data_IF_552624845591
#
_entry.id   IF_552624845591
#
_cell.length_a   1.000
_cell.length_b   1.000
_cell.length_c   1.000
_cell.angle_alpha   90.00
_cell.angle_beta   90.00
_cell.angle_gamma   90.00
#
_symmetry.space_group_name_H-M   'P 1'
#
loop_
_entity.id
_entity.type
_entity.pdbx_description
1 polymer ?
#
# COMPACT_ATOMS: atom_id res chain seq x y z
N UNK A 1 20.29 14.61 -8.20
CA UNK A 1 19.67 15.33 -6.70
C UNK A 1 17.97 14.65 -6.95
N UNK A 2 17.82 14.83 -5.23
CA UNK A 2 16.58 14.58 -5.72
C UNK A 2 15.70 15.36 -5.94
N UNK A 3 14.03 15.37 -5.73
CA UNK A 3 13.45 16.26 -6.12
C UNK A 3 13.55 17.31 -4.93
N UNK A 4 13.46 18.29 -6.05
CA UNK A 4 13.20 19.75 -5.22
C UNK A 4 12.19 20.15 -5.54
N UNK A 5 11.44 21.06 -4.73
CA UNK A 5 10.47 21.89 -4.64
C UNK A 5 10.96 23.08 -4.51
N UNK A 6 10.32 24.03 -5.46
CA UNK A 6 10.60 25.57 -5.42
C UNK A 6 9.28 26.45 -5.15
N UNK A 7 8.94 27.12 -4.09
CA UNK A 7 7.45 28.23 -4.09
C UNK A 7 6.36 27.27 -3.92
N UNK A 8 5.95 25.91 -4.20
CA UNK A 8 5.05 25.23 -4.31
C UNK A 8 3.85 25.88 -3.17
N UNK A 9 3.07 26.01 -3.84
CA UNK A 9 1.58 27.15 -3.33
C UNK A 9 0.44 26.13 -4.05
N UNK A 10 -0.76 25.87 -3.38
CA UNK A 10 -1.26 25.17 -3.11
C UNK A 10 -2.28 25.57 -2.31
N UNK A 11 -3.99 25.49 -2.65
CA UNK A 11 -4.77 26.22 -1.62
C UNK A 11 -4.94 25.36 -0.19
N UNK A 12 -4.01 23.99 -0.37
CA UNK A 12 -4.02 23.01 0.73
C UNK A 12 -2.93 23.12 1.30
N UNK A 13 -1.97 23.99 0.98
CA UNK A 13 -1.07 24.54 2.14
C UNK A 13 -0.94 25.78 1.91
N UNK A 14 -0.92 26.27 3.66
CA UNK A 14 -1.25 27.35 4.33
C UNK A 14 -0.05 28.50 3.71
N UNK A 15 1.66 27.62 3.14
CA UNK A 15 2.36 28.49 2.90
C UNK A 15 3.32 28.16 1.70
N UNK A 16 3.79 28.64 0.78
CA UNK A 16 4.98 28.14 -0.07
C UNK A 16 6.02 27.19 0.67
N UNK A 17 5.79 25.43 -0.72
CA UNK A 17 6.59 24.87 0.13
C UNK A 17 7.97 25.02 -1.08
N UNK A 18 9.00 25.61 -0.24
CA UNK A 18 10.28 24.64 -0.52
C UNK A 18 11.33 23.78 0.16
N UNK A 19 11.79 22.87 -0.36
CA UNK A 19 12.28 21.76 0.18
C UNK A 19 13.36 20.57 -1.22
N UNK A 20 13.97 20.13 -0.39
CA UNK A 20 14.56 18.90 -1.15
C UNK A 20 14.50 18.01 -0.78
N UNK A 21 14.45 16.50 -1.21
CA UNK A 21 14.57 15.65 -0.64
C UNK A 21 16.45 15.19 -0.80
N UNK A 22 16.11 13.87 -0.15
CA UNK A 22 17.74 13.00 -0.32
C UNK A 22 17.82 12.40 -1.59
N UNK A 23 18.58 12.57 -2.41
CA UNK A 23 18.55 11.72 -3.73
C UNK A 23 19.25 10.12 -3.45
N UNK A 24 18.93 9.10 -3.66
CA UNK A 24 19.53 7.56 -3.16
C UNK A 24 19.19 7.06 -2.25
N UNK A 25 18.22 7.65 -1.86
CA UNK A 25 17.68 7.77 -0.03
C UNK A 25 15.82 6.99 0.25
N UNK A 26 16.26 6.31 0.75
CA UNK A 26 14.51 6.09 1.63
C UNK A 26 14.13 6.64 2.47
N UNK A 27 13.25 7.66 2.10
CA UNK A 27 12.62 8.73 2.87
C UNK A 27 11.08 8.45 3.04
N UNK A 28 11.03 8.92 4.62
CA UNK A 28 9.51 8.61 4.56
C UNK A 28 8.72 9.42 5.23
N UNK A 29 7.54 10.17 4.27
CA UNK A 29 7.01 11.10 4.63
C UNK A 29 5.73 10.95 5.70
N UNK A 30 5.92 11.61 7.05
CA UNK A 30 5.01 11.18 8.06
C UNK A 30 4.57 13.01 8.17
N UNK A 31 2.93 12.53 8.57
CA UNK A 31 2.12 13.72 8.99
C UNK A 31 0.78 13.30 9.22
N UNK A 32 -0.16 14.05 9.96
CA UNK A 32 -1.77 13.70 10.50
C UNK A 32 -2.56 13.20 8.97
N UNK A 33 -3.41 12.82 9.28
CA UNK A 33 -4.82 12.51 8.62
C UNK A 33 -4.97 13.96 7.52
N UNK A 34 -5.14 14.04 6.22
CA UNK A 34 -5.35 15.43 5.93
C UNK A 34 -4.14 16.47 5.32
N UNK A 35 -2.98 16.21 6.18
CA UNK A 35 -1.76 17.20 5.77
C UNK A 35 -1.38 17.54 4.56
N UNK A 36 -2.20 16.86 3.60
CA UNK A 36 -1.78 16.95 1.75
C UNK A 36 -0.84 15.87 1.06
N UNK A 37 -0.38 15.30 2.14
CA UNK A 37 0.82 14.01 1.56
C UNK A 37 0.25 13.68 0.43
N UNK A 38 -0.67 12.98 -0.01
CA UNK A 38 -1.16 12.30 -1.47
C UNK A 38 -1.31 13.69 -2.44
N UNK A 39 -1.49 14.66 -2.18
CA UNK A 39 -1.45 16.12 -3.27
C UNK A 39 -0.48 16.14 -3.53
N UNK A 40 0.78 16.43 -2.47
CA UNK A 40 2.02 16.89 -2.48
C UNK A 40 2.57 15.70 -3.58
N UNK A 41 2.58 14.66 -3.35
CA UNK A 41 2.48 13.66 -4.37
C UNK A 41 2.06 13.64 -5.80
N UNK A 42 0.75 13.50 -5.83
CA UNK A 42 0.31 14.09 -6.98
C UNK A 42 1.45 15.36 -7.96
N UNK A 43 1.08 16.82 -6.86
CA UNK A 43 2.34 17.52 -7.82
C UNK A 43 3.35 17.69 -7.98
N UNK A 44 4.16 16.35 -7.17
CA UNK A 44 6.13 15.85 -7.64
C UNK A 44 5.64 15.07 -8.90
N UNK A 45 4.78 14.31 -9.31
CA UNK A 45 4.60 13.37 -10.09
C UNK A 45 3.57 13.73 -11.48
N UNK A 46 3.03 15.41 -11.21
CA UNK A 46 2.70 16.06 -11.96
C UNK A 46 1.40 15.45 -12.70
N UNK A 47 0.58 14.62 -11.92
CA UNK A 47 -0.79 13.83 -11.81
C UNK A 47 -1.99 14.56 -11.05
N UNK A 48 -1.52 15.73 -10.64
CA UNK A 48 -2.77 16.35 -10.01
C UNK A 48 -4.04 17.17 -10.58
N UNK A 49 -5.32 17.17 -10.37
CA UNK A 49 -5.70 18.61 -10.83
C UNK A 49 -5.88 19.69 -9.82
N UNK A 50 -5.42 19.74 -8.79
CA UNK A 50 -5.35 20.40 -7.96
C UNK A 50 -4.40 21.83 -8.75
N UNK A 51 -4.98 22.89 -8.94
CA UNK A 51 -4.38 24.05 -9.08
C UNK A 51 -3.33 24.49 -8.12
N UNK A 52 -1.86 24.78 -8.46
CA UNK A 52 -0.67 24.72 -7.89
C UNK A 52 0.21 25.83 -8.30
N UNK A 53 0.83 26.78 -8.05
CA UNK A 53 2.04 27.63 -8.29
C UNK A 53 3.99 26.87 -8.11
N UNK A 54 4.66 27.38 -8.53
CA UNK A 54 6.01 26.99 -8.28
C UNK A 54 6.75 25.99 -9.67
N UNK A 55 7.71 25.33 -8.73
CA UNK A 55 8.36 24.39 -9.94
C UNK A 55 9.07 23.03 -8.84
N UNK A 56 8.70 21.90 -9.28
CA UNK A 56 9.19 20.52 -9.10
C UNK A 56 10.45 20.27 -9.91
N UNK A 57 11.84 19.98 -9.45
CA UNK A 57 12.84 19.89 -10.48
C UNK A 57 13.70 18.89 -9.74
N UNK A 58 14.15 17.38 -10.83
CA UNK A 58 14.54 16.72 -10.49
C UNK A 58 15.50 16.59 -11.17
N UNK A 59 16.59 16.61 -10.94
CA UNK A 59 18.22 16.25 -11.66
C UNK A 59 18.40 17.56 -12.54
N UNK A 60 17.58 18.98 -11.78
CA UNK A 60 17.60 20.37 -12.29
C UNK A 60 17.01 20.49 -13.55
N UNK A 61 16.25 19.47 -14.09
CA UNK A 61 15.04 19.36 -15.02
C UNK A 61 13.38 19.49 -14.40
N UNK A 62 13.00 20.35 -14.80
CA UNK A 62 11.48 20.88 -14.34
C UNK A 62 10.49 19.78 -15.03
N UNK A 63 10.17 18.94 -14.21
CA UNK A 63 9.33 17.67 -14.19
C UNK A 63 8.10 18.50 -15.69
N UNK A 64 7.39 19.36 -15.17
CA UNK A 64 6.24 19.58 -15.61
C UNK A 64 6.80 20.22 -17.24
N UNK A 65 7.89 19.74 -17.66
CA UNK A 65 8.21 20.52 -19.09
C UNK A 65 8.66 19.03 -19.68
N UNK A 66 9.17 18.15 -19.20
CA UNK A 66 9.26 16.55 -19.89
C UNK A 66 8.12 15.90 -20.66
N UNK A 67 8.26 15.74 -21.72
CA UNK A 67 7.69 14.62 -22.33
C UNK A 67 6.80 13.33 -21.75
N UNK A 68 5.80 13.11 -21.34
CA UNK A 68 5.15 12.48 -20.77
C UNK A 68 5.61 10.85 -20.26
N UNK A 69 6.82 10.76 -21.69
CA UNK A 69 7.01 9.21 -21.72
C UNK A 69 8.62 9.63 -20.14
N UNK A 70 9.15 10.71 -20.71
CA UNK A 70 10.18 11.13 -20.32
C UNK A 70 10.23 11.34 -18.04
N UNK A 71 8.63 11.89 -18.29
CA UNK A 71 7.67 12.51 -16.68
C UNK A 71 8.28 10.79 -16.36
N UNK A 72 7.55 9.82 -16.84
CA UNK A 72 7.25 8.57 -16.18
C UNK A 72 7.95 7.59 -16.23
N UNK A 73 9.80 7.84 -16.66
CA UNK A 73 10.83 7.21 -16.42
C UNK A 73 11.28 8.33 -15.30
N UNK A 74 11.15 9.33 -15.13
CA UNK A 74 11.73 10.60 -14.29
C UNK A 74 11.04 9.88 -12.65
N UNK A 75 9.50 10.19 -13.04
CA UNK A 75 9.28 9.75 -11.08
C UNK A 75 7.90 9.26 -11.94
N UNK A 76 7.63 7.79 -10.87
CA UNK A 76 6.29 6.96 -10.45
C UNK A 76 5.72 7.46 -9.31
N UNK A 77 4.57 7.35 -9.45
CA UNK A 77 3.36 7.33 -7.97
C UNK A 77 2.79 6.05 -7.99
N UNK A 78 2.85 5.11 -7.47
CA UNK A 78 1.74 4.40 -6.80
C UNK A 78 0.89 5.15 -5.93
N UNK A 79 -0.25 5.19 -6.48
CA UNK A 79 -1.60 5.44 -5.55
C UNK A 79 -2.27 4.75 -4.37
N UNK A 80 -2.55 5.45 -3.25
CA UNK A 80 -3.34 4.64 -2.04
C UNK A 80 -4.64 3.08 -2.58
N UNK A 81 -5.37 3.86 -3.95
CA UNK A 81 -5.99 3.37 -4.44
C UNK A 81 -6.06 2.08 -5.46
N UNK A 82 -5.29 0.87 -5.57
CA UNK A 82 -4.35 0.73 -6.72
C UNK A 82 -5.66 0.65 -7.82
N UNK A 83 -6.94 0.43 -7.22
CA UNK A 83 -7.90 -0.06 -8.13
C UNK A 83 -8.13 1.45 -9.90
N UNK A 84 -7.28 2.23 -9.72
CA UNK A 84 -7.73 3.41 -10.19
C UNK A 84 -6.56 3.73 -11.27
N UNK A 85 -5.34 2.24 -11.22
CA UNK A 85 -4.21 2.35 -12.08
C UNK A 85 -4.55 1.41 -13.51
N UNK A 86 -5.33 0.47 -13.02
CA UNK A 86 -5.59 -0.64 -13.82
C UNK A 86 -6.28 -0.52 -14.77
N UNK A 87 -5.53 -0.47 -16.53
CA UNK A 87 -6.60 -0.20 -17.70
C UNK A 87 -6.86 -2.00 -18.12
N UNK A 88 -6.20 -2.40 -18.12
CA UNK A 88 -6.28 -3.79 -18.54
C UNK A 88 -6.72 -4.98 -17.86
N UNK A 89 -7.33 -6.22 -18.03
CA UNK A 89 -7.85 -6.97 -17.51
C UNK A 89 -7.17 -7.70 -16.64
N UNK A 90 -5.49 -7.94 -17.04
CA UNK A 90 -4.69 -8.86 -16.03
C UNK A 90 -3.56 -7.98 -15.77
N UNK A 91 -2.53 -8.29 -15.19
CA UNK A 91 -1.37 -8.23 -14.87
C UNK A 91 -0.57 -8.07 -16.15
N UNK A 92 -0.37 -9.53 -16.87
CA UNK A 92 -0.02 -9.60 -17.62
C UNK A 92 -0.17 -8.24 -18.93
N UNK A 93 -1.11 -7.86 -19.47
CA UNK A 93 -1.72 -7.13 -20.66
C UNK A 93 -1.18 -5.37 -20.01
N UNK A 94 -1.38 -5.71 -18.68
CA UNK A 94 -0.85 -4.12 -18.10
C UNK A 94 0.32 -4.01 -18.23
N UNK A 95 1.37 -5.36 -17.86
CA UNK A 95 3.01 -4.69 -18.18
C UNK A 95 3.27 -4.71 -19.23
N UNK A 96 2.42 -5.20 -20.31
CA UNK A 96 2.77 -4.88 -21.88
C UNK A 96 2.76 -3.60 -22.41
N UNK A 97 1.18 -3.27 -21.85
CA UNK A 97 0.70 -1.94 -22.54
C UNK A 97 1.69 -1.03 -21.49
N UNK A 98 1.75 -1.22 -20.73
CA UNK A 98 3.00 0.06 -19.36
C UNK A 98 4.57 -0.16 -20.60
N UNK A 99 4.68 -1.08 -20.64
CA UNK A 99 6.56 -1.07 -21.43
C UNK A 99 6.32 -0.74 -23.04
N UNK A 100 4.85 -0.80 -23.47
CA UNK A 100 4.83 -0.11 -24.96
C UNK A 100 4.38 1.02 -25.15
N UNK A 101 4.34 1.69 -23.90
CA UNK A 101 3.78 3.14 -24.04
C UNK A 101 4.94 3.92 -23.36
N UNK A 102 6.31 3.05 -22.29
CA UNK A 102 7.26 4.16 -22.43
C UNK A 102 8.42 3.78 -23.92
N UNK A 103 8.15 2.94 -24.48
CA UNK A 103 8.57 3.04 -25.89
C UNK A 103 10.12 1.99 -25.38
N UNK A 104 9.92 0.63 -24.66
CA UNK A 104 10.82 -0.61 -24.13
C UNK A 104 10.84 -1.41 -25.80
N UNK A 105 12.19 -1.16 -25.66
CA UNK A 105 12.25 -2.19 -27.03
C UNK A 105 11.27 -3.60 -26.88
N UNK A 106 10.66 -4.36 -28.41
CA UNK A 106 9.40 -5.17 -28.30
C UNK A 106 10.26 -6.27 -27.89
N UNK A 107 11.65 -6.50 -28.40
CA UNK A 107 11.81 -7.90 -28.35
C UNK A 107 12.81 -8.31 -26.43
N UNK A 108 12.41 -6.92 -25.87
CA UNK A 108 13.14 -7.08 -24.71
C UNK A 108 11.66 -7.10 -23.34
N UNK A 109 10.40 -7.00 -24.19
CA UNK A 109 9.75 -6.90 -22.78
C UNK A 109 9.24 -7.97 -22.23
N UNK A 110 9.34 -9.74 -22.64
CA UNK A 110 9.37 -10.41 -22.33
C UNK A 110 10.21 -10.99 -21.27
N UNK A 111 11.44 -10.38 -21.35
CA UNK A 111 12.41 -10.61 -20.42
C UNK A 111 12.19 -9.51 -19.66
N UNK A 112 11.56 -8.21 -19.69
CA UNK A 112 11.36 -6.82 -18.58
C UNK A 112 10.16 -7.73 -17.59
N UNK A 113 9.11 -8.45 -18.18
CA UNK A 113 8.20 -8.50 -17.28
C UNK A 113 8.87 -10.02 -16.40
N UNK A 114 9.44 -11.13 -17.03
CA UNK A 114 10.15 -12.00 -16.15
C UNK A 114 10.09 -11.35 -15.18
N UNK A 115 11.19 -10.44 -15.29
CA UNK A 115 12.35 -9.55 -13.90
C UNK A 115 11.23 -9.06 -13.12
N UNK A 116 10.12 -8.67 -13.50
CA UNK A 116 9.57 -7.61 -12.85
C UNK A 116 8.64 -8.79 -12.19
N UNK A 117 7.71 -9.43 -12.73
CA UNK A 117 7.06 -10.85 -12.26
C UNK A 117 8.05 -11.45 -10.92
N UNK A 118 9.27 -11.84 -10.87
CA UNK A 118 10.15 -12.10 -10.36
C UNK A 118 10.38 -11.20 -8.74
N UNK A 119 10.32 -10.01 -9.19
CA UNK A 119 11.04 -9.09 -8.19
C UNK A 119 9.54 -8.87 -7.26
N UNK A 120 8.88 -8.93 -7.95
CA UNK A 120 7.37 -8.27 -7.33
C UNK A 120 6.61 -10.30 -6.25
N UNK A 121 7.50 -11.20 -7.15
CA UNK A 121 6.63 -12.22 -6.48
C UNK A 121 5.12 -12.31 -6.65
N UNK A 122 4.60 -12.34 -8.24
CA UNK A 122 3.50 -12.09 -8.46
C UNK A 122 3.03 -12.54 -9.65
N UNK A 123 4.30 -13.96 -9.75
CA UNK A 123 3.70 -15.55 -10.74
C UNK A 123 2.16 -15.17 -10.57
N UNK A 124 1.81 -15.46 -9.78
CA UNK A 124 0.58 -16.41 -9.23
C UNK A 124 -0.48 -15.93 -9.60
N UNK A 125 -0.32 -14.39 -10.14
CA UNK A 125 -1.92 -13.53 -10.22
C UNK A 125 -1.96 -12.77 -11.82
N UNK A 126 -0.89 -13.23 -12.33
CA UNK A 126 -0.19 -12.51 -13.59
C UNK A 126 -1.56 -12.61 -14.54
N UNK A 127 -1.71 -14.08 -14.66
CA UNK A 127 -3.10 -13.80 -15.64
C UNK A 127 -4.27 -13.84 -14.75
N UNK A 128 -4.45 -13.72 -13.69
CA UNK A 128 -5.77 -13.29 -13.11
C UNK A 128 -6.35 -12.34 -13.47
N UNK A 129 -7.35 -12.68 -13.33
CA UNK A 129 -8.40 -11.07 -13.56
C UNK A 129 -8.14 -9.90 -12.42
N UNK A 130 -8.06 -8.77 -12.77
CA UNK A 130 -7.56 -7.57 -12.22
C UNK A 130 -8.84 -7.48 -11.00
N UNK A 131 -9.95 -7.65 -11.54
CA UNK A 131 -11.37 -7.76 -9.98
C UNK A 131 -11.43 -8.99 -9.07
N UNK A 132 -10.65 -10.17 -9.80
CA UNK A 132 -10.77 -11.61 -8.81
C UNK A 132 -9.37 -11.04 -7.72
N UNK A 133 -8.54 -10.08 -7.68
CA UNK A 133 -7.46 -9.79 -7.00
C UNK A 133 -7.81 -9.44 -5.71
N UNK A 134 -7.11 -10.10 -4.81
CA UNK A 134 -7.56 -9.64 -3.01
C UNK A 134 -6.91 -7.71 -3.22
N UNK A 135 -7.12 -7.03 -2.31
CA UNK A 135 -6.68 -5.70 -1.96
C UNK A 135 -5.09 -6.05 -1.89
N UNK A 136 -4.72 -6.83 -1.63
CA UNK A 136 -2.84 -7.32 -1.49
C UNK A 136 -2.14 -7.66 -2.71
N UNK A 137 -3.07 -8.79 -3.20
CA UNK A 137 -2.48 -8.65 -4.77
C UNK A 137 -2.77 -8.10 -5.78
N UNK A 138 -3.58 -6.84 -5.86
CA UNK A 138 -3.71 -5.68 -6.37
C UNK A 138 -2.39 -4.74 -6.02
N UNK A 139 -2.18 -4.59 -4.88
CA UNK A 139 -1.33 -3.41 -4.53
C UNK A 139 -0.06 -4.36 -5.15
N UNK A 140 0.66 -5.23 -5.09
CA UNK A 140 1.44 -6.11 -5.53
C UNK A 140 1.77 -5.92 -6.98
N UNK A 141 0.53 -5.93 -7.61
CA UNK A 141 0.45 -6.10 -9.49
C UNK A 141 0.46 -4.12 -9.74
N UNK A 142 0.27 -3.90 -8.88
CA UNK A 142 0.89 -2.34 -9.22
C UNK A 142 1.72 -2.17 -8.90
N UNK A 143 2.32 -2.62 -7.78
CA UNK A 143 4.01 -1.85 -7.76
C UNK A 143 4.31 -2.87 -8.72
N UNK A 144 4.14 -3.64 -9.15
CA UNK A 144 5.13 -4.64 -10.52
C UNK A 144 5.13 -3.25 -11.45
N UNK A 145 3.79 -3.27 -11.74
CA UNK A 145 3.45 -1.95 -13.20
C UNK A 145 4.80 -0.52 -12.86
N UNK A 146 4.79 -0.37 -11.47
CA UNK A 146 5.22 0.95 -11.30
C UNK A 146 7.38 0.60 -11.27
N UNK A 147 7.76 -0.53 -11.19
CA UNK A 147 8.66 -1.08 -11.36
C UNK A 147 9.15 -1.32 -12.92
N UNK A 148 8.29 -1.98 -13.22
CA UNK A 148 8.57 -1.98 -14.98
C UNK A 148 8.63 -0.71 -15.38
N UNK A 149 8.08 0.38 -15.10
CA UNK A 149 7.93 1.62 -15.85
C UNK A 149 9.82 2.33 -14.86
N UNK A 150 10.21 1.83 -13.88
CA UNK A 150 11.75 1.91 -13.42
C UNK A 150 12.45 3.61 -13.26
N UNK A 151 11.37 4.00 -13.04
CA UNK A 151 11.47 5.68 -12.50
C UNK A 151 12.65 5.59 -11.81
N UNK A 152 13.32 7.26 -11.82
CA UNK A 152 14.36 7.27 -10.96
C UNK A 152 13.58 7.43 -9.21
N UNK A 153 12.55 8.06 -9.28
CA UNK A 153 11.95 8.48 -8.22
C UNK A 153 10.19 8.05 -8.21
N UNK A 154 10.60 6.89 -6.93
CA UNK A 154 9.47 6.06 -6.72
C UNK A 154 8.54 6.89 -5.38
N UNK A 155 7.08 7.45 -5.93
CA UNK A 155 6.27 7.80 -4.63
C UNK A 155 5.15 6.72 -4.62
N UNK A 156 5.58 6.22 -3.44
CA UNK A 156 4.92 5.26 -2.65
C UNK A 156 3.39 5.63 -1.79
N UNK A 157 2.02 5.98 -2.07
CA UNK A 157 0.97 6.93 -1.10
C UNK A 157 0.18 5.33 -0.09
N UNK A 158 0.39 5.08 0.62
CA UNK A 158 -0.22 4.19 1.89
C UNK A 158 -0.12 3.36 0.74
N UNK A 159 1.34 2.29 0.72
CA UNK A 159 1.09 1.13 -0.24
C UNK A 159 0.95 0.03 0.75
N UNK A 160 0.82 -0.47 1.85
CA UNK A 160 0.67 -1.35 2.65
C UNK A 160 -0.66 -1.53 3.31
N UNK A 161 -1.57 -0.56 3.25
CA UNK A 161 -3.38 -0.36 3.57
C UNK A 161 -4.02 -1.70 3.78
N UNK A 162 -3.55 -2.62 2.52
CA UNK A 162 -4.46 -4.34 2.26
C UNK A 162 -3.30 -5.29 2.39
N UNK A 163 -2.51 -4.95 2.99
CA UNK A 163 -0.95 -6.00 2.48
C UNK A 163 -0.68 -6.59 3.85
N UNK A 164 -0.81 -7.75 4.21
CA UNK A 164 0.10 -8.51 5.41
C UNK A 164 1.11 -8.02 6.23
N UNK A 165 1.83 -8.17 7.18
CA UNK A 165 3.10 -7.71 7.82
C UNK A 165 4.40 -8.51 7.02
N UNK A 166 4.07 -9.75 6.19
CA UNK A 166 4.88 -10.22 5.91
C UNK A 166 5.35 -10.15 4.83
N UNK A 167 4.04 -9.45 3.94
CA UNK A 167 4.25 -8.92 2.46
C UNK A 167 4.73 -7.79 2.49
N UNK A 168 4.52 -6.94 3.44
CA UNK A 168 4.74 -5.44 3.79
C UNK A 168 6.59 -5.92 3.88
N UNK A 169 6.84 -6.03 4.38
CA UNK A 169 8.17 -6.66 5.12
C UNK A 169 9.14 -7.26 3.60
N UNK A 170 8.40 -8.05 3.02
CA UNK A 170 9.24 -8.35 1.91
C UNK A 170 9.36 -7.28 0.45
N UNK A 171 8.73 -6.35 0.90
CA UNK A 171 8.16 -4.95 -0.40
C UNK A 171 9.32 -4.40 0.12
N UNK A 172 9.15 -3.60 1.76
CA UNK A 172 10.51 -3.25 1.89
C UNK A 172 11.88 -3.21 1.83
N UNK A 173 12.26 -4.48 1.82
CA UNK A 173 13.63 -4.79 1.25
C UNK A 173 13.89 -4.66 -0.03
N UNK A 174 12.90 -4.99 -1.08
CA UNK A 174 12.64 -4.56 -2.30
C UNK A 174 13.00 -2.82 -2.39
N UNK A 175 12.19 -2.30 -1.57
CA UNK A 175 12.80 -0.95 -1.64
C UNK A 175 13.72 -0.18 -1.43
N UNK A 176 14.43 -1.17 -0.32
CA UNK A 176 15.43 -0.72 -0.02
C UNK A 176 16.82 -1.25 -1.07
N UNK A 177 16.51 -2.25 -1.49
CA UNK A 177 17.77 -2.82 -2.89
C UNK A 177 17.45 -1.72 -4.08
N UNK A 178 16.30 -0.97 -3.88
CA UNK A 178 16.14 0.04 -5.26
C UNK A 178 17.10 1.08 -5.15
N UNK A 179 16.87 1.25 -3.84
CA UNK A 179 17.64 2.92 -3.22
C UNK A 179 19.50 2.29 -3.38
N UNK A 180 19.73 1.03 -3.26
CA UNK A 180 21.15 0.63 -3.05
C UNK A 180 21.36 0.78 -5.18
N UNK A 181 20.33 0.77 -5.80
CA UNK A 181 20.83 0.84 -6.95
C UNK A 181 20.47 2.14 -7.47
N UNK A 182 20.58 3.18 -6.88
CA UNK A 182 20.78 4.74 -7.22
C UNK A 182 19.16 5.07 -6.93
N UNK A 183 18.02 4.54 -6.80
CA UNK A 183 17.27 4.91 -6.64
C UNK A 183 16.56 5.82 -5.60
N UNK A 184 15.44 7.27 -5.78
CA UNK A 184 14.95 7.18 -4.51
C UNK A 184 13.60 6.86 -4.45
N UNK A 185 13.53 6.51 -3.25
CA UNK A 185 11.85 6.15 -2.51
C UNK A 185 11.27 7.08 -1.55
N UNK A 186 10.38 7.53 -2.05
CA UNK A 186 9.46 8.66 -0.65
C UNK A 186 8.51 7.72 -1.00
N UNK A 187 7.87 7.84 0.49
CA UNK A 187 7.06 6.57 0.62
C UNK A 187 6.31 7.62 1.96
N UNK A 188 5.01 7.81 1.63
CA UNK A 188 3.65 7.56 3.35
C UNK A 188 3.15 6.67 3.55
N UNK A 189 2.98 6.70 4.68
CA UNK A 189 2.18 5.63 5.22
C UNK A 189 1.46 5.98 6.94
N UNK A 190 0.54 5.79 7.23
CA UNK A 190 -0.26 5.55 8.67
C UNK A 190 0.50 5.06 9.70
N UNK A 191 1.12 3.47 9.32
CA UNK A 191 1.03 2.90 10.38
C UNK A 191 2.72 2.69 10.25
N UNK A 192 3.83 3.39 11.16
CA UNK A 192 4.87 3.55 10.73
C UNK A 192 5.76 2.64 11.80
N UNK A 193 5.07 1.20 12.34
CA UNK A 193 5.61 -0.35 12.05
C UNK A 193 6.76 -0.47 11.25
N UNK A 194 8.05 -1.00 11.70
CA UNK A 194 8.80 -1.76 10.72
C UNK A 194 9.23 -0.97 10.19
N UNK A 195 9.91 0.68 10.18
CA UNK A 195 10.29 1.31 8.62
C UNK A 195 11.95 1.29 9.33
N UNK A 196 11.91 1.46 10.70
CA UNK A 196 13.54 1.82 11.70
C UNK A 196 14.69 1.29 10.61
N UNK A 197 14.82 -0.01 10.12
CA UNK A 197 15.92 -0.56 9.62
C UNK A 197 16.00 -0.11 8.01
N UNK A 198 14.70 0.49 7.61
CA UNK A 198 14.87 0.63 6.09
C UNK A 198 15.15 2.15 5.59
N UNK A 199 14.55 2.59 6.42
CA UNK A 199 14.57 4.62 6.42
C UNK A 199 15.72 4.83 6.26
N UNK A 200 16.21 5.57 5.27
CA UNK A 200 17.17 6.47 5.48
C UNK A 200 17.00 7.94 6.13
N UNK A 201 15.75 8.50 5.68
CA UNK A 201 15.42 10.19 6.27
C UNK A 201 13.99 10.23 6.58
N UNK A 202 13.93 10.72 7.54
CA UNK A 202 12.15 10.67 8.02
C UNK A 202 11.69 12.40 7.96
N UNK A 203 10.80 12.98 6.79
CA UNK A 203 10.44 14.29 6.61
C UNK A 203 9.04 13.93 7.42
N UNK A 204 8.53 15.29 8.24
CA UNK A 204 7.43 15.62 8.44
C UNK A 204 6.46 16.57 7.64
N UNK A 205 5.34 16.50 6.87
CA UNK A 205 4.15 17.62 6.62
C UNK A 205 3.66 18.13 7.81
N UNK A 206 3.56 18.75 8.33
CA UNK A 206 2.98 19.71 9.25
C UNK A 206 2.72 21.91 8.78
N UNK A 207 1.27 21.60 9.11
CA UNK A 207 0.86 23.00 8.54
C UNK A 207 1.23 23.63 7.50
N UNK A 208 1.73 22.84 5.81
CA UNK A 208 1.86 22.79 4.87
C UNK A 208 3.65 23.29 4.47
N UNK A 209 4.33 22.85 6.01
CA UNK A 209 5.93 22.95 5.74
C UNK A 209 6.29 21.17 5.85
N UNK A 210 7.39 21.13 4.85
CA UNK A 210 8.43 20.06 5.53
C UNK A 210 9.66 20.15 6.33
N UNK A 211 9.46 19.25 7.08
CA UNK A 211 10.78 19.47 7.58
C UNK A 211 11.10 18.11 8.26
N UNK A 212 12.47 18.32 8.18
CA UNK A 212 13.64 16.86 8.39
C UNK A 212 12.97 16.37 10.40
N UNK A 213 12.82 15.58 10.12
CA UNK A 213 13.16 14.82 11.86
C UNK A 213 13.80 13.92 12.24
N UNK A 214 13.94 13.35 13.16
CA UNK A 214 15.13 12.42 13.69
C UNK A 214 14.48 11.29 14.60
N UNK A 215 13.25 11.18 14.74
CA UNK A 215 12.83 10.48 15.82
C UNK A 215 11.44 9.70 14.70
N UNK A 216 11.24 8.45 14.81
CA UNK A 216 9.78 8.04 14.40
C UNK A 216 8.66 8.46 15.70
N UNK A 217 7.91 8.95 15.45
CA UNK A 217 6.94 9.51 16.59
C UNK A 217 6.34 7.68 16.93
N UNK A 218 6.75 7.95 18.81
CA UNK A 218 6.52 6.46 19.50
C UNK A 218 4.85 6.63 19.30
N UNK A 219 3.71 5.96 18.50
CA UNK A 219 2.93 5.62 19.42
C UNK A 219 2.70 5.08 20.69
N UNK A 220 2.15 5.78 21.78
CA UNK A 220 1.84 5.25 23.05
C UNK A 220 1.54 3.66 22.90
N UNK A 221 2.16 2.43 23.28
CA UNK A 221 1.58 1.44 23.72
C UNK A 221 0.82 1.83 24.37
N UNK A 222 -0.74 1.33 23.74
CA UNK A 222 -1.89 1.00 24.99
C UNK A 222 -1.93 -0.26 25.50
N UNK A 223 -1.70 -0.10 26.37
CA UNK A 223 -1.70 -1.39 27.12
C UNK A 223 -2.69 -1.88 27.70
N UNK A 224 -2.84 -2.81 26.38
CA UNK A 224 -4.55 -3.50 27.03
C UNK A 224 -4.40 -4.48 28.08
N UNK A 225 -4.48 -4.06 29.67
CA UNK A 225 -5.11 -4.42 30.56
C UNK A 225 -6.02 -5.97 30.31
N UNK A 226 -5.56 -7.48 30.08
CA UNK A 226 -5.94 -8.22 30.13
C UNK A 226 -7.29 -8.28 31.31
N UNK A 227 -8.55 -7.55 31.65
CA UNK A 227 -9.28 -7.94 32.30
C UNK A 227 -10.06 -9.07 31.69
N UNK A 228 -10.16 -10.05 33.34
CA UNK A 228 -10.53 -11.41 32.83
C UNK A 228 -12.33 -11.47 32.10
N UNK A 229 -12.26 -11.89 31.25
CA UNK A 229 -13.58 -12.10 30.62
C UNK A 229 -14.53 -12.79 30.68
N UNK A 230 -13.81 -13.65 31.64
CA UNK A 230 -14.93 -15.10 32.41
C UNK A 230 -16.36 -14.58 32.92
N UNK A 231 -16.68 -13.28 33.11
CA UNK A 231 -17.63 -12.81 34.03
C UNK A 231 -18.74 -12.44 32.71
N UNK A 232 -18.27 -11.93 31.73
CA UNK A 232 -19.29 -11.55 30.65
C UNK A 232 -20.30 -12.85 29.94
N UNK A 233 -21.63 -12.13 29.45
CA UNK A 233 -22.53 -12.90 28.77
C UNK A 233 -22.11 -13.77 27.95
N UNK A 234 -22.34 -15.04 27.30
CA UNK A 234 -22.05 -15.75 26.11
C UNK A 234 -22.90 -15.06 25.02
N UNK A 235 -22.02 -14.21 23.97
CA UNK A 235 -22.96 -13.79 22.91
C UNK A 235 -23.16 -15.35 21.82
N UNK A 236 -21.78 -15.21 21.24
CA UNK A 236 -22.00 -16.36 20.41
C UNK A 236 -20.86 -17.16 20.47
N UNK A 237 -21.92 -18.44 20.00
CA UNK A 237 -20.91 -19.85 20.12
C UNK A 237 -20.87 -20.98 19.05
N UNK A 238 -20.20 -21.23 18.54
CA UNK A 238 -19.43 -21.92 17.37
C UNK A 238 -19.30 -23.31 17.53
N UNK A 239 -19.63 -24.50 17.42
CA UNK A 239 -19.62 -25.68 17.13
C UNK A 239 -19.09 -26.52 15.62
N UNK A 240 -18.12 -26.60 15.95
CA UNK A 240 -17.46 -27.49 15.15
C UNK A 240 -17.85 -26.71 13.43
N UNK A 241 -17.44 -25.55 13.40
CA UNK A 241 -17.93 -24.43 12.12
C UNK A 241 -16.63 -24.46 11.00
N UNK A 242 -17.19 -25.22 9.93
CA UNK A 242 -15.98 -25.39 8.56
C UNK A 242 -16.88 -24.05 7.57
N UNK A 243 -15.96 -23.51 7.10
CA UNK A 243 -16.54 -22.50 5.74
C UNK A 243 -15.32 -23.39 4.74
N UNK A 244 -16.41 -23.86 3.41
CA UNK A 244 -14.92 -24.03 2.39
C UNK A 244 -15.26 -23.01 1.37
N UNK A 245 -14.80 -22.59 0.58
CA UNK A 245 -14.30 -21.31 -0.33
C UNK A 245 -13.59 -22.40 -1.80
N UNK A 246 -14.72 -22.79 -2.94
CA UNK A 246 -14.39 -23.19 -3.95
C UNK A 246 -13.83 -24.82 -3.81
N UNK A 247 -14.72 -25.33 -3.27
CA UNK A 247 -14.48 -27.17 -2.09
C UNK A 247 -13.15 -26.73 -1.57
N UNK A 248 -12.32 -25.48 -1.17
CA UNK A 248 -11.28 -26.07 0.17
C UNK A 248 -11.78 -25.32 1.24
N UNK A 249 -11.19 -25.46 2.25
CA UNK A 249 -11.37 -25.29 3.56
C UNK A 249 -10.62 -23.89 4.11
N UNK A 250 -11.36 -23.03 4.09
CA UNK A 250 -10.75 -21.85 4.31
C UNK A 250 -10.76 -21.23 5.63
N UNK A 251 -11.53 -22.15 6.60
CA UNK A 251 -11.41 -21.58 8.27
C UNK A 251 -11.96 -23.52 8.91
N UNK A 252 -11.59 -23.46 9.85
CA UNK A 252 -11.90 -24.43 10.88
C UNK A 252 -12.15 -24.29 12.57
N UNK A 253 -13.11 -24.08 12.94
CA UNK A 253 -13.28 -24.05 14.17
C UNK A 253 -13.72 -25.07 15.10
N UNK A 254 -13.40 -26.03 15.85
CA UNK A 254 -13.59 -26.86 16.77
C UNK A 254 -14.90 -26.39 17.57
N UNK A 255 -14.82 -25.19 18.45
CA UNK A 255 -15.36 -24.85 19.83
C UNK A 255 -14.78 -23.49 20.49
N UNK A 256 -15.68 -22.28 20.08
CA UNK A 256 -15.34 -20.77 20.58
C UNK A 256 -16.60 -20.17 20.64
N UNK A 257 -16.63 -19.41 21.81
CA UNK A 257 -17.14 -18.91 22.38
C UNK A 257 -16.96 -17.43 22.20
N UNK A 258 -17.90 -16.26 21.64
CA UNK A 258 -17.28 -14.69 21.79
C UNK A 258 -18.63 -14.44 22.69
N UNK A 259 -17.83 -14.12 23.70
CA UNK A 259 -18.64 -13.21 25.09
C UNK A 259 -18.93 -11.75 25.08
N UNK A 260 -19.85 -10.97 25.46
CA UNK A 260 -20.16 -9.34 25.18
C UNK A 260 -19.71 -8.69 25.78
N UNK A 261 -19.10 -7.69 24.89
CA UNK A 261 -17.73 -6.94 24.62
C UNK A 261 -17.15 -6.82 23.52
N UNK A 262 -15.90 -6.65 23.52
CA UNK A 262 -15.14 -5.88 22.18
C UNK A 262 -14.43 -6.94 22.48
N UNK A 263 -14.15 -8.30 20.79
CA UNK A 263 -13.43 -9.20 20.51
C UNK A 263 -12.49 -8.77 19.35
N UNK A 264 -11.45 -8.81 19.36
CA UNK A 264 -10.33 -8.92 18.18
C UNK A 264 -10.06 -10.05 17.55
N UNK A 265 -10.43 -10.20 16.84
CA UNK A 265 -9.34 -11.10 15.60
C UNK A 265 -8.29 -10.60 14.84
N UNK A 266 -7.19 -11.52 14.96
CA UNK A 266 -6.11 -11.83 14.40
C UNK A 266 -5.36 -12.45 13.42
N UNK A 267 -4.89 -12.31 12.60
CA UNK A 267 -4.29 -13.48 11.30
C UNK A 267 -4.31 -12.65 10.11
N UNK A 268 -3.65 -13.23 9.25
CA UNK A 268 -3.05 -12.19 7.81
C UNK A 268 -4.09 -12.47 6.99
N UNK A 269 -3.89 -11.63 6.26
CA UNK A 269 -4.81 -11.97 4.88
C UNK A 269 -5.43 -12.99 3.89
N UNK A 270 -6.60 -12.89 4.31
CA UNK A 270 -6.73 -13.95 3.21
C UNK A 270 -7.34 -15.13 4.26
N UNK A 271 -7.05 -15.33 5.27
CA UNK A 271 -7.15 -16.81 5.94
C UNK A 271 -8.43 -16.75 6.62
N UNK A 272 -9.65 -15.65 6.52
CA UNK A 272 -10.74 -15.56 6.64
C UNK A 272 -11.78 -14.85 7.31
N UNK A 273 -10.91 -14.25 7.97
CA UNK A 273 -11.89 -13.25 9.01
C UNK A 273 -12.57 -12.20 8.46
N UNK A 274 -12.78 -11.80 7.51
CA UNK A 274 -14.23 -11.15 6.71
C UNK A 274 -15.29 -12.26 6.28
N UNK A 275 -14.97 -13.77 6.29
CA UNK A 275 -15.85 -14.90 5.99
C UNK A 275 -16.46 -15.31 7.23
N UNK A 276 -15.11 -15.45 8.64
CA UNK A 276 -16.33 -15.71 10.10
C UNK A 276 -17.55 -14.51 9.59
N UNK A 277 -17.16 -13.24 9.88
CA UNK A 277 -18.16 -12.06 10.11
C UNK A 277 -19.49 -12.75 8.96
N UNK A 278 -19.05 -13.00 7.83
CA UNK A 278 -20.43 -13.23 6.76
C UNK A 278 -21.05 -14.55 7.01
N UNK A 279 -20.59 -15.66 7.93
CA UNK A 279 -20.58 -16.86 8.79
C UNK A 279 -21.96 -16.49 9.70
N UNK A 280 -21.12 -15.31 10.77
CA UNK A 280 -21.98 -14.87 11.89
C UNK A 280 -22.97 -14.41 11.09
N UNK A 281 -23.18 -13.51 10.46
CA UNK A 281 -24.19 -12.91 9.97
C UNK A 281 -25.42 -13.65 9.13
N UNK A 282 -24.83 -15.00 8.27
CA UNK A 282 -25.83 -15.74 7.68
C UNK A 282 -25.29 -15.42 5.95
N UNK A 283 -24.16 -14.54 5.97
CA UNK A 283 -24.00 -14.41 4.15
C UNK A 283 -23.36 -15.31 3.57
N UNK A 284 -22.58 -15.92 4.21
CA UNK A 284 -21.97 -16.94 3.56
C UNK A 284 -22.17 -19.19 4.81
N UNK A 285 -22.28 -19.42 3.28
CA UNK A 285 -22.93 -20.87 4.40
C UNK A 285 -21.32 -21.86 4.59
N UNK A 286 -21.80 -22.34 5.46
CA UNK A 286 -21.15 -22.86 6.70
C UNK A 286 -21.35 -23.88 7.02
N UNK A 287 -20.70 -25.52 7.69
CA UNK A 287 -21.02 -26.51 8.27
C UNK A 287 -20.58 -26.56 9.86
N UNK A 288 -21.46 -27.02 10.63
CA UNK A 288 -21.65 -27.37 12.01
C UNK A 288 -22.37 -26.45 12.57
N UNK A 289 -22.31 -25.55 13.86
CA UNK A 289 -23.53 -24.61 14.38
C UNK A 289 -23.23 -23.50 14.78
N UNK A 290 -23.68 -22.53 14.85
CA UNK A 290 -23.51 -21.05 15.28
C UNK A 290 -24.50 -20.58 16.42
N UNK A 291 -24.62 -20.45 17.43
CA UNK A 291 -25.69 -19.79 18.18
C UNK A 291 -25.56 -18.64 18.88
N UNK A 292 -26.64 -17.66 18.89
CA UNK A 292 -26.66 -16.35 19.36
C UNK A 292 -27.45 -16.54 20.53
N UNK A 293 -26.84 -16.23 21.95
CA UNK A 293 -27.47 -16.30 23.24
C UNK A 293 -28.24 -17.81 23.11
N UNK A 294 -27.37 -18.11 22.76
CA UNK A 294 -28.04 -19.82 23.15
C UNK A 294 -29.26 -20.16 21.81
N UNK A 295 -29.97 -19.58 20.94
CA UNK A 295 -30.25 -19.54 19.90
C UNK A 295 -29.67 -20.12 18.73
N UNK A 296 -29.89 -21.37 17.85
CA UNK A 296 -29.49 -21.70 16.94
C UNK A 296 -29.71 -20.35 15.56
N UNK A 297 -28.66 -20.04 14.99
CA UNK A 297 -28.87 -19.15 13.93
C UNK A 297 -28.88 -20.24 12.33
#
# INVERSE_FOLDING_TARGET
>A
MGPELRGIQSPIFSEPIDFTFHEQAFTLLVGSSGSGKSSLFQIIAQVTSLPYSGQVLIDGSEVSQLSIVKRVQTVGILFQNPNHQFTMENLFEELIFTLENIGHPVQEIDSKIAEVVQQCRCKAILHRPIHHLSGGEKQKAALAVLFAMNPRVYLLDEPFASIDRKSRIEILEILKELVSDGKTVILCDHDLTDYEVYIDHMVELRDGQLREVFQIPTSEMIQVSSKEVASNPELYHMDRVICELDHRPLFSIADFTFYQGISCILGDNGVGKSTLFRSILQFQKYKGRITWKGKVL
#
